data_IF_093945306132
#
_entry.id   IF_093945306132
#
_cell.length_a   1.000
_cell.length_b   1.000
_cell.length_c   1.000
_cell.angle_alpha   90.00
_cell.angle_beta   90.00
_cell.angle_gamma   90.00
#
_symmetry.space_group_name_H-M   'P 1'
#
loop_
_entity.id
_entity.type
_entity.pdbx_description
1 polymer ?
#
# COMPACT_ATOMS: atom_id res chain seq x y z
N UNK A 1 -56.42 -13.73 -37.02
CA UNK A 1 -55.91 -12.38 -37.02
C UNK A 1 -56.55 -11.35 -37.05
N UNK A 2 -56.87 -10.25 -35.76
CA UNK A 2 -57.57 -9.58 -36.02
C UNK A 2 -56.54 -8.36 -36.82
N UNK A 3 -56.99 -6.76 -36.73
CA UNK A 3 -56.02 -5.96 -36.71
C UNK A 3 -55.46 -4.95 -35.56
N UNK A 4 -54.58 -4.51 -35.37
CA UNK A 4 -54.69 -3.22 -34.71
C UNK A 4 -54.47 -2.04 -35.13
N UNK A 5 -55.47 -0.74 -34.32
CA UNK A 5 -55.63 0.29 -34.37
C UNK A 5 -54.34 1.26 -33.71
N UNK A 6 -54.06 2.39 -35.27
CA UNK A 6 -53.95 3.50 -34.93
C UNK A 6 -53.07 4.26 -33.10
N UNK A 7 -51.84 4.98 -33.68
CA UNK A 7 -51.22 6.03 -33.04
C UNK A 7 -51.55 6.85 -33.67
N UNK A 8 -51.67 8.25 -33.49
CA UNK A 8 -52.32 9.45 -34.61
C UNK A 8 -50.84 10.50 -33.83
N UNK A 9 -50.62 11.55 -34.92
CA UNK A 9 -50.68 12.70 -34.17
C UNK A 9 -49.38 13.45 -34.28
N UNK A 10 -48.34 14.51 -34.95
CA UNK A 10 -47.63 15.40 -34.15
C UNK A 10 -46.43 15.86 -35.03
N UNK A 11 -47.06 16.60 -36.19
CA UNK A 11 -45.72 17.74 -36.96
C UNK A 11 -46.09 18.75 -36.17
N UNK A 12 -44.49 19.37 -35.95
CA UNK A 12 -43.88 20.76 -35.70
C UNK A 12 -42.57 20.65 -35.67
N UNK A 13 -41.25 21.54 -36.34
CA UNK A 13 -40.90 22.59 -36.13
C UNK A 13 -39.65 22.55 -35.21
N UNK A 14 -38.88 22.87 -35.14
CA UNK A 14 -37.91 24.06 -35.03
C UNK A 14 -36.10 23.92 -35.75
N UNK A 15 -35.90 24.91 -35.73
CA UNK A 15 -34.35 25.17 -36.54
C UNK A 15 -33.29 25.13 -35.33
N UNK A 16 -32.01 24.99 -36.25
CA UNK A 16 -30.26 24.98 -36.00
C UNK A 16 -30.02 26.35 -35.18
N UNK A 17 -29.47 26.65 -34.63
CA UNK A 17 -28.49 27.35 -33.89
C UNK A 17 -26.79 27.10 -33.59
N UNK A 18 -25.92 27.56 -34.65
CA UNK A 18 -24.41 27.70 -34.69
C UNK A 18 -24.59 28.96 -33.50
N UNK A 19 -23.60 28.57 -32.76
CA UNK A 19 -22.92 30.07 -32.00
C UNK A 19 -21.06 29.76 -32.08
N UNK A 20 -20.47 30.04 -33.06
CA UNK A 20 -19.43 30.81 -33.00
C UNK A 20 -18.84 31.45 -31.53
N UNK A 21 -17.58 31.41 -31.82
CA UNK A 21 -17.15 32.20 -30.18
C UNK A 21 -15.32 33.03 -30.70
N UNK A 22 -15.57 34.31 -30.83
CA UNK A 22 -14.31 34.76 -31.14
C UNK A 22 -13.23 34.80 -30.59
N UNK A 23 -12.06 35.12 -30.91
CA UNK A 23 -10.73 34.84 -30.08
C UNK A 23 -10.71 36.63 -29.57
N UNK A 24 -9.89 36.34 -28.63
CA UNK A 24 -9.42 37.58 -28.19
C UNK A 24 -8.25 37.18 -27.20
N UNK A 25 -7.18 37.53 -27.79
CA UNK A 25 -5.57 37.02 -27.00
C UNK A 25 -5.38 37.50 -25.72
N UNK A 26 -4.98 36.95 -24.96
CA UNK A 26 -4.06 37.57 -23.55
C UNK A 26 -2.78 36.54 -23.32
N UNK A 27 -1.84 36.95 -23.90
CA UNK A 27 -0.58 36.41 -23.33
C UNK A 27 -0.64 35.84 -21.89
N UNK A 28 -0.50 34.92 -21.20
CA UNK A 28 0.74 34.59 -19.92
C UNK A 28 1.03 32.96 -20.30
N UNK A 29 1.49 32.20 -20.44
CA UNK A 29 2.48 30.83 -20.05
C UNK A 29 1.22 30.16 -20.70
N UNK A 30 1.68 29.40 -22.09
CA UNK A 30 1.31 28.25 -22.55
C UNK A 30 2.45 27.59 -21.71
N UNK A 31 1.79 26.97 -20.58
CA UNK A 31 2.22 25.54 -20.21
C UNK A 31 1.69 24.18 -20.98
N UNK A 32 1.97 24.00 -21.74
CA UNK A 32 1.35 22.72 -22.64
C UNK A 32 0.65 22.11 -22.04
N UNK A 33 -0.94 21.98 -21.67
CA UNK A 33 -1.62 21.56 -21.26
C UNK A 33 -1.96 20.30 -22.03
N UNK A 34 -1.76 20.19 -23.55
CA UNK A 34 -1.78 18.95 -24.11
C UNK A 34 -0.20 17.86 -23.36
N UNK A 35 0.49 18.51 -23.12
CA UNK A 35 1.72 18.02 -22.56
C UNK A 35 1.23 17.02 -21.40
N UNK A 36 0.78 18.18 -20.17
CA UNK A 36 0.54 17.20 -19.08
C UNK A 36 -1.03 16.14 -19.17
N UNK A 37 -1.80 16.52 -19.88
CA UNK A 37 -2.80 15.36 -20.68
C UNK A 37 -1.98 14.07 -21.56
N UNK A 38 -1.10 14.42 -22.21
CA UNK A 38 -0.55 13.10 -23.39
C UNK A 38 0.57 12.61 -22.47
N UNK A 39 0.97 13.12 -21.09
CA UNK A 39 1.96 12.66 -20.00
C UNK A 39 0.87 11.33 -19.18
N UNK A 40 -0.33 11.91 -19.12
CA UNK A 40 -1.12 11.43 -18.25
C UNK A 40 -2.08 9.66 -18.73
N UNK A 41 -2.19 9.63 -19.81
CA UNK A 41 -2.49 8.41 -20.85
C UNK A 41 -1.24 7.54 -21.32
N UNK A 42 -0.16 7.84 -20.10
CA UNK A 42 0.98 6.24 -20.50
C UNK A 42 1.76 5.95 -19.64
N UNK A 43 1.39 6.89 -18.50
CA UNK A 43 2.48 6.66 -17.27
C UNK A 43 1.81 5.52 -16.81
N UNK A 44 2.75 4.33 -17.03
CA UNK A 44 2.76 3.50 -15.95
C UNK A 44 3.91 3.41 -14.76
N UNK A 45 3.06 2.67 -13.52
CA UNK A 45 3.82 3.25 -12.39
C UNK A 45 3.39 1.66 -11.67
N UNK A 46 4.25 1.66 -10.65
CA UNK A 46 4.37 0.47 -9.76
C UNK A 46 3.64 1.45 -8.03
N UNK A 47 2.94 0.51 -7.67
CA UNK A 47 2.34 0.69 -6.50
C UNK A 47 3.33 0.54 -5.27
N UNK A 48 3.78 1.62 -4.08
CA UNK A 48 4.65 0.84 -3.16
C UNK A 48 3.64 1.23 -2.01
N UNK A 49 3.06 0.15 -1.19
CA UNK A 49 2.61 0.16 0.18
C UNK A 49 3.62 0.58 1.10
N UNK A 50 3.67 1.55 1.89
CA UNK A 50 4.02 2.13 2.94
C UNK A 50 3.33 1.55 4.03
N UNK A 51 4.01 0.58 5.09
CA UNK A 51 3.21 0.50 6.84
C UNK A 51 3.88 1.08 7.62
N UNK A 52 3.61 2.55 7.82
CA UNK A 52 4.09 3.05 8.82
C UNK A 52 3.16 4.42 9.47
N UNK A 53 3.52 5.35 10.53
CA UNK A 53 2.66 6.00 10.83
C UNK A 53 3.34 7.79 9.90
N UNK A 54 1.54 8.33 10.11
CA UNK A 54 1.65 8.94 9.26
C UNK A 54 2.94 10.84 9.68
N UNK A 55 4.14 10.39 10.46
CA UNK A 55 4.95 11.21 11.01
C UNK A 55 5.66 11.68 9.57
N UNK A 56 6.04 10.50 9.04
CA UNK A 56 6.54 10.70 7.43
C UNK A 56 6.39 10.58 6.14
N UNK A 57 6.49 11.68 5.42
CA UNK A 57 5.32 12.08 4.53
C UNK A 57 6.86 10.91 3.35
N UNK A 58 6.46 9.90 3.09
CA UNK A 58 6.80 8.52 1.91
C UNK A 58 6.94 9.19 0.46
N UNK A 59 5.29 9.67 0.59
CA UNK A 59 5.11 10.13 -0.85
C UNK A 59 5.91 11.41 -1.74
N UNK A 60 6.45 12.01 -0.44
CA UNK A 60 7.44 12.89 -0.74
C UNK A 60 8.89 12.37 -1.54
N UNK A 61 9.50 11.82 0.00
CA UNK A 61 10.22 10.61 0.13
C UNK A 61 10.93 10.22 -1.75
N UNK A 62 9.86 9.20 -2.32
CA UNK A 62 9.61 8.53 -3.78
C UNK A 62 8.99 9.45 -4.47
N UNK A 63 8.82 11.06 -4.50
CA UNK A 63 8.52 12.24 -5.42
C UNK A 63 9.71 12.27 -6.12
N UNK A 64 8.94 11.90 -7.82
CA UNK A 64 9.94 11.89 -9.39
C UNK A 64 11.41 10.59 -9.20
N UNK A 65 10.93 9.76 -8.25
CA UNK A 65 12.09 8.47 -8.17
C UNK A 65 10.94 7.48 -9.08
N UNK A 66 11.39 6.98 -10.06
CA UNK A 66 11.43 6.16 -11.27
C UNK A 66 12.05 4.84 -11.11
N UNK A 67 11.37 3.72 -11.31
CA UNK A 67 11.94 2.40 -11.67
C UNK A 67 12.42 2.38 -12.68
N UNK A 68 13.30 1.84 -13.39
CA UNK A 68 13.88 1.42 -14.53
C UNK A 68 14.20 2.76 -15.34
N UNK A 69 13.96 4.26 -14.51
CA UNK A 69 13.43 5.26 -15.73
C UNK A 69 12.00 5.45 -16.40
N UNK A 70 11.34 4.43 -16.12
CA UNK A 70 10.32 3.96 -16.67
C UNK A 70 8.70 4.71 -16.04
N UNK A 71 8.46 3.73 -14.93
CA UNK A 71 7.64 3.53 -14.26
C UNK A 71 7.89 4.27 -13.04
N UNK A 72 6.92 5.29 -12.82
CA UNK A 72 6.07 6.27 -11.64
C UNK A 72 6.41 5.57 -10.45
N UNK A 73 6.44 5.79 -9.44
CA UNK A 73 5.79 4.80 -7.96
C UNK A 73 5.13 5.94 -7.83
N UNK A 74 4.03 5.09 -7.12
CA UNK A 74 2.38 5.44 -6.33
C UNK A 74 2.90 4.95 -5.24
N UNK A 75 2.76 5.80 -4.17
CA UNK A 75 2.81 5.52 -2.90
C UNK A 75 1.41 5.46 -2.27
N UNK A 76 1.31 4.64 -1.50
CA UNK A 76 -0.38 4.34 -0.72
C UNK A 76 0.57 4.12 0.79
N UNK A 77 0.21 4.85 1.76
CA UNK A 77 0.79 5.22 3.04
C UNK A 77 -0.57 4.74 4.31
N UNK A 78 -0.28 3.57 5.01
CA UNK A 78 -1.31 3.41 6.37
C UNK A 78 -0.83 2.66 7.26
N UNK A 79 -0.88 2.94 8.81
CA UNK A 79 -0.93 1.53 9.51
C UNK A 79 -1.37 0.65 9.29
N UNK A 80 -0.98 -0.66 9.95
CA UNK A 80 -1.44 -1.78 10.41
C UNK A 80 -2.85 -1.73 10.79
N UNK A 81 -3.01 -0.99 11.54
CA UNK A 81 -4.83 -0.91 12.17
C UNK A 81 -5.16 -0.21 11.22
N UNK A 82 -5.14 -0.02 10.18
CA UNK A 82 -6.04 0.66 8.96
C UNK A 82 -5.59 -0.29 8.04
N UNK A 83 -5.37 -1.28 7.63
CA UNK A 83 -5.31 -2.06 6.70
C UNK A 83 -5.98 -3.36 6.88
N UNK A 84 -6.50 -4.06 5.89
CA UNK A 84 -7.11 -5.68 5.72
C UNK A 84 -6.72 -5.74 4.52
N UNK A 85 -6.51 -7.54 3.78
CA UNK A 85 -6.22 -8.27 2.82
C UNK A 85 -6.82 -9.39 2.23
N UNK A 86 -7.22 -9.52 1.50
CA UNK A 86 -7.29 -11.18 0.83
C UNK A 86 -6.41 -11.50 0.29
N UNK A 87 -6.33 -12.62 -0.04
CA UNK A 87 -5.48 -13.31 -0.54
C UNK A 87 -5.51 -14.65 -0.77
N UNK A 88 -5.49 -15.25 -2.36
CA UNK A 88 -6.56 -16.24 -3.03
C UNK A 88 -4.82 -17.11 -3.54
N UNK A 89 -4.87 -18.72 -3.57
CA UNK A 89 -3.99 -19.24 -3.94
C UNK A 89 -3.46 -19.40 -6.03
N UNK A 90 -5.02 -18.39 -6.36
CA UNK A 90 -4.58 -18.41 -7.93
C UNK A 90 -3.58 -17.08 -8.21
N UNK A 91 -3.01 -16.51 -6.86
CA UNK A 91 -2.22 -15.34 -7.23
C UNK A 91 -3.14 -13.91 -7.30
N UNK A 92 -4.28 -14.11 -7.06
CA UNK A 92 -5.27 -12.96 -6.74
C UNK A 92 -5.31 -12.34 -5.53
N UNK A 93 -5.12 -11.46 -5.00
CA UNK A 93 -5.33 -10.76 -3.90
C UNK A 93 -5.74 -9.53 -3.89
N UNK A 94 -5.98 -8.50 -2.80
CA UNK A 94 -6.31 -7.11 -2.54
C UNK A 94 -6.07 -6.65 -1.31
N UNK A 95 -5.34 -5.22 -1.22
CA UNK A 95 -5.07 -4.88 0.17
C UNK A 95 -5.91 -3.86 0.12
N UNK A 96 -7.07 -3.92 1.35
CA UNK A 96 -8.17 -2.68 1.58
C UNK A 96 -7.20 -1.98 2.85
N UNK A 97 -7.27 -0.36 2.38
CA UNK A 97 -7.31 0.33 3.35
C UNK A 97 -8.21 1.37 3.93
N UNK A 98 -8.72 1.22 4.93
CA UNK A 98 -9.86 1.53 5.98
C UNK A 98 -9.66 3.00 6.41
N UNK A 99 -9.96 4.28 5.72
CA UNK A 99 -10.27 5.50 6.92
C UNK A 99 -11.29 6.03 6.99
N UNK A 100 -11.23 6.53 8.09
CA UNK A 100 -12.35 7.56 8.68
C UNK A 100 -12.41 8.89 7.81
N UNK A 101 -13.49 9.26 7.23
CA UNK A 101 -13.64 10.58 6.25
C UNK A 101 -14.88 11.38 7.38
N UNK A 102 -14.77 12.20 7.84
CA UNK A 102 -16.04 13.00 8.46
C UNK A 102 -17.33 11.96 8.98
N UNK A 103 -16.62 11.22 9.46
CA UNK A 103 -17.56 10.34 10.58
C UNK A 103 -17.70 9.06 9.85
N UNK A 104 -17.67 9.27 8.35
CA UNK A 104 -17.68 7.88 7.37
C UNK A 104 -16.76 7.20 7.15
N UNK A 105 -16.89 5.79 7.41
CA UNK A 105 -15.81 4.39 7.23
C UNK A 105 -15.78 4.60 5.30
N UNK A 106 -14.38 5.04 5.05
CA UNK A 106 -14.43 4.93 3.70
C UNK A 106 -13.24 3.66 3.47
N UNK A 107 -13.19 2.70 2.68
CA UNK A 107 -12.49 1.75 2.11
C UNK A 107 -11.97 1.59 1.21
N UNK A 108 -10.85 1.73 0.63
CA UNK A 108 -10.15 1.59 -0.91
C UNK A 108 -9.54 0.19 -1.12
N UNK A 109 -9.72 -0.42 -2.23
CA UNK A 109 -8.88 -1.38 -2.04
C UNK A 109 -7.96 -1.29 -3.46
N UNK A 110 -6.73 -2.09 -3.55
CA UNK A 110 -4.99 -1.67 -4.40
C UNK A 110 -4.48 -2.95 -4.16
N UNK A 111 -3.88 -3.28 -5.33
CA UNK A 111 -3.12 -4.25 -5.64
C UNK A 111 -1.57 -3.42 -5.31
N UNK A 112 -0.88 -4.23 -4.21
CA UNK A 112 0.82 -3.14 -4.34
C UNK A 112 1.57 -4.14 -4.88
N UNK A 113 2.41 -3.60 -6.01
CA UNK A 113 3.53 -4.00 -6.35
C UNK A 113 4.99 -4.64 -5.22
N UNK A 114 4.72 -3.76 -4.24
CA UNK A 114 5.93 -3.82 -3.37
C UNK A 114 5.56 -3.04 -2.03
N UNK A 115 5.82 -3.73 -0.54
CA UNK A 115 5.38 -3.17 0.48
C UNK A 115 7.00 -3.18 1.51
N UNK A 116 7.39 -1.72 2.21
CA UNK A 116 7.73 -1.20 2.84
C UNK A 116 7.90 -1.25 4.21
N UNK A 117 7.71 -2.08 4.93
CA UNK A 117 7.28 -2.14 6.37
C UNK A 117 8.38 -1.40 7.35
N UNK A 118 7.50 -0.50 7.92
CA UNK A 118 8.63 0.34 8.98
C UNK A 118 8.21 0.07 10.26
N UNK A 119 6.58 -0.29 10.83
CA UNK A 119 6.09 -0.12 12.22
C UNK A 119 6.41 -1.76 12.15
N UNK A 120 5.64 -1.67 13.72
CA UNK A 120 6.24 -3.01 14.26
C UNK A 120 5.18 -4.31 13.91
N UNK A 121 4.81 -5.33 13.39
CA UNK A 121 3.94 -5.99 13.29
C UNK A 121 3.54 -6.88 14.28
N UNK A 122 4.46 -7.28 15.68
CA UNK A 122 3.90 -7.69 16.87
C UNK A 122 4.19 -7.29 17.83
N UNK A 123 3.59 -6.66 18.87
CA UNK A 123 3.67 -6.52 20.47
C UNK A 123 2.67 -7.49 21.08
N UNK A 124 2.99 -7.30 22.34
CA UNK A 124 2.28 -7.96 23.46
C UNK A 124 1.12 -7.13 23.97
N UNK A 125 1.02 -5.92 23.72
CA UNK A 125 0.38 -4.79 24.03
C UNK A 125 -0.97 -5.21 23.00
N UNK A 126 -2.28 -4.74 23.74
CA UNK A 126 -3.60 -5.00 23.18
C UNK A 126 -3.96 -4.71 21.89
N UNK A 127 -3.92 -5.50 21.20
CA UNK A 127 -4.66 -4.68 19.14
C UNK A 127 -3.75 -4.90 18.85
N UNK A 128 -2.07 -5.10 18.86
CA UNK A 128 -0.36 -4.87 18.45
C UNK A 128 -0.60 -6.12 17.67
N UNK A 129 -1.46 -6.96 17.43
CA UNK A 129 -1.15 -8.33 16.70
C UNK A 129 -1.10 -7.91 15.29
N UNK A 130 -0.41 -8.14 14.39
CA UNK A 130 -0.43 -7.86 12.94
C UNK A 130 0.06 -9.01 12.22
N UNK A 131 0.59 -9.79 12.96
CA UNK A 131 0.90 -10.95 12.37
C UNK A 131 0.34 -12.08 11.08
N UNK A 132 -0.95 -11.77 11.06
CA UNK A 132 -1.81 -12.35 10.03
C UNK A 132 -1.67 -11.51 8.44
N UNK A 133 -1.48 -10.13 8.88
CA UNK A 133 -1.05 -9.67 7.72
C UNK A 133 -0.19 -9.96 6.73
N UNK A 134 0.81 -10.03 7.78
CA UNK A 134 2.34 -10.89 6.95
C UNK A 134 2.03 -12.05 6.33
N UNK A 135 1.32 -12.18 7.30
CA UNK A 135 1.12 -13.83 6.68
C UNK A 135 0.59 -14.32 5.37
N UNK A 136 -0.20 -13.09 5.27
CA UNK A 136 -1.14 -12.62 4.17
C UNK A 136 -0.77 -12.30 2.93
N UNK A 137 0.35 -11.05 3.16
CA UNK A 137 1.31 -10.39 2.27
C UNK A 137 2.03 -11.31 2.05
N UNK A 138 2.42 -12.22 2.61
CA UNK A 138 3.43 -13.20 2.45
C UNK A 138 2.45 -14.37 0.97
N UNK A 139 1.71 -14.59 1.37
CA UNK A 139 0.19 -15.71 0.62
C UNK A 139 0.36 -15.10 -0.25
N UNK A 140 0.13 -13.63 -0.62
CA UNK A 140 0.07 -13.43 -2.08
C UNK A 140 1.16 -13.00 -2.46
N UNK A 141 2.27 -13.26 -2.72
CA UNK A 141 3.49 -13.12 -2.90
C UNK A 141 4.40 -11.78 -2.88
N UNK A 142 3.84 -11.12 -1.93
CA UNK A 142 4.27 -9.66 -2.44
C UNK A 142 5.99 -9.42 -2.63
N UNK A 143 6.26 -8.83 -2.83
CA UNK A 143 7.53 -8.61 -2.36
C UNK A 143 7.66 -7.44 -1.57
N UNK A 144 8.86 -7.55 -0.38
CA UNK A 144 8.51 -6.56 0.48
C UNK A 144 10.17 -6.24 1.38
N UNK A 145 10.59 -4.87 1.63
CA UNK A 145 11.54 -4.65 2.35
C UNK A 145 11.12 -4.55 4.15
N UNK A 146 11.54 -4.94 5.15
CA UNK A 146 12.49 -6.17 5.32
C UNK A 146 11.99 -7.36 4.38
N UNK A 147 12.45 -8.57 4.31
CA UNK A 147 11.64 -9.67 3.82
C UNK A 147 9.88 -10.14 4.35
N UNK A 148 9.36 -10.52 3.96
CA UNK A 148 8.27 -10.83 4.79
C UNK A 148 8.41 -11.74 6.21
N UNK A 149 8.74 -12.85 5.12
CA UNK A 149 9.47 -13.88 6.29
C UNK A 149 10.95 -13.63 7.69
N UNK A 150 12.02 -12.22 7.30
CA UNK A 150 11.98 -11.96 8.54
C UNK A 150 11.58 -10.92 9.40
N UNK A 151 10.47 -10.83 8.74
CA UNK A 151 9.47 -9.97 9.41
C UNK A 151 8.40 -10.18 10.51
N UNK A 152 7.87 -12.08 9.97
CA UNK A 152 7.69 -12.78 10.56
C UNK A 152 8.01 -13.35 11.71
N UNK A 153 9.99 -13.31 10.71
CA UNK A 153 10.51 -14.42 12.27
C UNK A 153 11.07 -12.97 13.79
N UNK A 154 10.90 -11.69 13.23
CA UNK A 154 10.97 -10.80 14.26
C UNK A 154 9.63 -10.62 15.31
N UNK A 155 9.14 -11.05 14.93
CA UNK A 155 8.12 -10.58 15.86
C UNK A 155 8.20 -11.36 17.43
N UNK A 156 9.19 -12.71 17.64
CA UNK A 156 9.77 -13.22 18.98
C UNK A 156 11.01 -12.35 19.35
N UNK A 157 11.33 -11.58 20.43
CA UNK A 157 12.59 -11.07 20.70
C UNK A 157 13.15 -11.97 21.26
N UNK A 158 13.28 -13.30 21.78
CA UNK A 158 13.80 -14.11 21.92
C UNK A 158 14.63 -15.05 20.90
N UNK A 159 13.55 -15.39 19.91
CA UNK A 159 14.02 -16.27 18.72
C UNK A 159 14.87 -15.05 18.10
N UNK A 160 15.14 -13.85 17.89
CA UNK A 160 15.66 -13.14 17.09
C UNK A 160 17.10 -13.38 17.99
N UNK A 161 17.28 -13.17 19.17
CA UNK A 161 18.46 -13.26 20.06
C UNK A 161 19.19 -14.48 20.05
N UNK A 162 18.23 -15.83 19.87
CA UNK A 162 19.03 -16.77 19.63
C UNK A 162 19.83 -16.62 18.01
N UNK A 163 19.15 -15.75 17.36
CA UNK A 163 20.40 -15.78 15.95
C UNK A 163 21.41 -15.27 16.24
N UNK A 164 21.44 -14.29 17.32
CA UNK A 164 22.62 -13.35 17.93
C UNK A 164 23.95 -14.51 18.79
N UNK A 165 22.88 -15.08 19.64
CA UNK A 165 23.74 -16.11 20.29
C UNK A 165 24.18 -17.54 19.34
N UNK A 166 24.03 -17.90 18.30
CA UNK A 166 24.71 -18.17 17.34
C UNK A 166 25.96 -17.49 16.31
N UNK A 167 25.68 -16.34 15.85
CA UNK A 167 26.75 -15.58 15.72
C UNK A 167 27.95 -15.31 16.97
N UNK A 168 27.46 -14.94 18.14
CA UNK A 168 28.32 -15.23 19.12
C UNK A 168 29.42 -16.11 19.50
N UNK A 169 28.61 -17.44 19.35
CA UNK A 169 29.46 -19.01 19.64
C UNK A 169 30.25 -19.26 18.13
N UNK A 170 30.03 -18.56 16.72
CA UNK A 170 30.32 -18.89 16.01
C UNK A 170 32.20 -17.58 16.05
N UNK A 171 31.74 -16.83 16.83
CA UNK A 171 32.78 -15.51 16.33
C UNK A 171 33.61 -15.66 17.42
N UNK A 172 33.10 -15.73 18.80
CA UNK A 172 33.83 -15.83 19.88
C UNK A 172 33.63 -14.35 20.57
N UNK A 173 33.81 -13.82 21.97
CA UNK A 173 33.32 -12.66 22.38
C UNK A 173 34.24 -11.35 22.32
N UNK A 174 35.56 -11.55 21.90
CA UNK A 174 36.56 -10.73 21.29
C UNK A 174 35.72 -10.20 20.32
N UNK A 175 35.40 -10.86 19.25
CA UNK A 175 34.36 -10.20 17.70
C UNK A 175 33.40 -9.94 17.96
N UNK A 176 32.56 -10.69 18.40
CA UNK A 176 31.16 -10.22 18.88
C UNK A 176 30.62 -10.46 20.34
N UNK A 177 30.79 -9.11 21.22
CA UNK A 177 31.06 -8.91 22.63
C UNK A 177 28.96 -8.99 22.79
N UNK A 178 28.46 -10.28 22.85
CA UNK A 178 27.14 -10.66 22.90
C UNK A 178 27.17 -10.14 24.43
N UNK A 179 25.99 -9.34 25.10
CA UNK A 179 25.21 -9.56 26.38
C UNK A 179 24.74 -10.92 26.96
N UNK A 180 25.47 -11.20 27.94
CA UNK A 180 24.75 -12.67 28.65
C UNK A 180 23.28 -12.17 29.09
N UNK A 181 22.32 -13.12 28.38
CA UNK A 181 20.99 -13.47 29.21
C UNK A 181 20.44 -14.56 29.12
N UNK A 182 19.78 -14.75 29.88
CA UNK A 182 19.41 -16.14 30.48
C UNK A 182 17.69 -16.15 29.78
N UNK A 183 17.29 -16.98 28.81
CA UNK A 183 15.94 -16.64 28.62
C UNK A 183 14.99 -18.16 29.80
N UNK A 184 13.74 -17.64 29.76
CA UNK A 184 13.12 -18.52 30.81
C UNK A 184 11.19 -18.52 29.78
N UNK A 185 10.89 -19.35 29.67
CA UNK A 185 10.02 -20.36 28.71
C UNK A 185 8.62 -19.73 29.90
N UNK A 186 8.78 -19.56 31.12
CA UNK A 186 7.65 -19.05 31.75
C UNK A 186 8.03 -19.12 33.12
N UNK A 187 7.39 -18.34 34.15
CA UNK A 187 8.08 -17.77 35.57
C UNK A 187 8.21 -18.75 36.61
N UNK A 188 8.06 -20.18 36.20
CA UNK A 188 8.46 -21.40 36.78
C UNK A 188 10.03 -21.62 37.06
N UNK A 189 10.53 -21.53 36.21
CA UNK A 189 12.15 -21.71 35.87
C UNK A 189 12.51 -20.34 36.46
N UNK A 190 12.05 -19.19 36.60
CA UNK A 190 12.53 -18.12 37.30
C UNK A 190 13.45 -17.84 38.70
N UNK A 191 14.13 -19.48 39.30
CA UNK A 191 14.61 -19.63 40.64
C UNK A 191 14.88 -18.73 40.77
N UNK A 192 15.29 -17.58 42.21
CA UNK A 192 15.75 -16.12 42.10
C UNK A 192 15.97 -16.88 43.86
#
# INVERSE_FOLDING_TARGET
QPPPPQQSTGSSFFSSLSNAVKQTAASAGLVDASAAVSAAVGRKFKVLLVIDEPHTDWAKAFRGKKVHGEYDIKVEQAEFSEINLIAHADGNYAVDIQVIRNGTKVVRSFRPDFVLVRQHSYSMAENEDFRNLIIGMQYAGVPSVNSLESIYNFCDKPWVFAQLVSVYKTLGPEKFPLIEQTFYPNHKEMVG
#
